data_IF_907739193346
#
_entry.id   IF_907739193346
#
_cell.length_a   1.000
_cell.length_b   1.000
_cell.length_c   1.000
_cell.angle_alpha   90.00
_cell.angle_beta   90.00
_cell.angle_gamma   90.00
#
_symmetry.space_group_name_H-M   'P 1'
#
loop_
_entity.id
_entity.type
_entity.pdbx_description
1 polymer ?
#
# COMPACT_ATOMS: atom_id res chain seq x y z
N UNK A 1 -13.87 -59.66 -12.47
CA UNK A 1 -14.97 -58.99 -11.51
C UNK A 1 -14.41 -57.80 -10.37
N UNK A 2 -12.85 -57.88 -10.20
CA UNK A 2 -11.93 -56.64 -9.18
C UNK A 2 -12.55 -55.45 -9.77
N UNK A 3 -12.50 -54.85 -10.81
CA UNK A 3 -12.44 -53.94 -11.67
C UNK A 3 -13.24 -53.04 -11.17
N UNK A 4 -14.69 -53.60 -11.09
CA UNK A 4 -15.90 -53.01 -11.04
C UNK A 4 -15.89 -52.40 -9.31
N UNK A 5 -15.03 -53.18 -8.45
CA UNK A 5 -15.16 -52.97 -7.03
C UNK A 5 -14.36 -51.54 -7.03
N UNK A 6 -13.24 -51.33 -7.82
CA UNK A 6 -12.35 -49.83 -7.40
C UNK A 6 -13.63 -49.27 -8.33
N UNK A 7 -14.13 -48.79 -9.07
CA UNK A 7 -14.84 -47.92 -9.94
C UNK A 7 -15.68 -47.84 -8.69
N UNK A 8 -16.34 -48.26 -8.23
CA UNK A 8 -17.88 -48.38 -7.49
C UNK A 8 -16.87 -47.65 -6.28
N UNK A 9 -16.02 -48.06 -5.99
CA UNK A 9 -15.72 -46.92 -4.44
C UNK A 9 -14.96 -45.47 -5.23
N UNK A 10 -14.57 -45.59 -6.24
CA UNK A 10 -14.08 -44.32 -6.69
C UNK A 10 -15.04 -43.48 -6.92
N UNK A 11 -16.30 -43.53 -7.67
CA UNK A 11 -17.16 -42.93 -7.83
C UNK A 11 -18.18 -42.38 -6.69
N UNK A 12 -18.24 -43.27 -5.57
CA UNK A 12 -18.75 -43.30 -4.23
C UNK A 12 -17.60 -42.13 -3.28
N UNK A 13 -16.43 -41.95 -3.55
CA UNK A 13 -15.47 -40.65 -3.27
C UNK A 13 -15.36 -39.47 -3.82
N UNK A 14 -15.98 -39.90 -5.06
CA UNK A 14 -16.33 -37.94 -5.69
C UNK A 14 -17.73 -37.84 -5.36
N UNK A 15 -18.83 -38.95 -4.78
CA UNK A 15 -20.09 -38.34 -4.97
C UNK A 15 -19.65 -37.52 -3.11
N UNK A 16 -18.89 -37.90 -2.56
CA UNK A 16 -18.33 -37.37 -1.34
C UNK A 16 -17.69 -36.32 -0.78
N UNK A 17 -16.76 -35.75 -2.42
CA UNK A 17 -15.86 -34.08 -2.21
C UNK A 17 -17.22 -33.41 -3.02
N UNK A 18 -18.24 -34.40 -3.22
CA UNK A 18 -19.04 -32.96 -3.67
C UNK A 18 -19.90 -32.67 -2.51
N UNK A 19 -19.34 -31.51 -1.73
CA UNK A 19 -19.29 -30.72 -0.31
C UNK A 19 -21.42 -30.18 -0.72
N UNK A 20 -22.26 -29.96 0.44
CA UNK A 20 -23.46 -29.54 0.19
C UNK A 20 -22.89 -28.11 -0.22
N UNK A 21 -23.17 -27.74 -1.58
CA UNK A 21 -23.64 -26.50 -1.66
C UNK A 21 -25.02 -26.11 -0.65
N UNK A 22 -24.85 -25.89 -0.16
CA UNK A 22 -26.45 -25.04 0.87
C UNK A 22 -26.95 -23.84 -0.21
N UNK A 23 -27.72 -24.08 -1.09
CA UNK A 23 -28.08 -23.26 -1.90
C UNK A 23 -29.05 -22.57 -1.07
N UNK A 24 -28.90 -22.34 0.04
CA UNK A 24 -30.15 -21.00 0.84
C UNK A 24 -29.64 -20.11 -0.34
N UNK A 25 -30.60 -19.92 -1.04
CA UNK A 25 -30.85 -18.43 -1.61
C UNK A 25 -30.80 -17.35 -0.45
N UNK A 26 -30.24 -16.60 -0.56
CA UNK A 26 -29.47 -15.60 -0.09
C UNK A 26 -30.56 -14.91 -0.15
N UNK A 27 -31.07 -14.34 1.14
CA UNK A 27 -32.28 -13.22 1.29
C UNK A 27 -31.62 -12.21 0.80
N UNK A 28 -32.50 -12.05 -0.52
CA UNK A 28 -32.10 -10.77 -1.11
C UNK A 28 -31.27 -9.93 -0.52
N UNK A 29 -30.38 -9.46 -0.86
CA UNK A 29 -29.34 -8.46 -0.12
C UNK A 29 -30.04 -7.43 -0.76
N UNK A 30 -31.05 -6.85 -0.14
CA UNK A 30 -31.12 -5.26 -0.30
C UNK A 30 -29.99 -4.46 -0.02
N UNK A 31 -29.14 -4.59 -1.34
CA UNK A 31 -28.20 -3.32 -1.43
C UNK A 31 -28.43 -1.94 -0.23
N UNK A 32 -27.94 -1.58 0.90
CA UNK A 32 -28.23 -0.77 1.70
C UNK A 32 -27.77 0.79 0.42
N UNK A 33 -29.47 1.16 0.22
CA UNK A 33 -29.68 1.68 -0.71
C UNK A 33 -28.76 2.93 -0.30
N UNK A 34 -27.61 3.30 -0.91
CA UNK A 34 -26.53 4.63 -1.02
C UNK A 34 -26.87 5.77 -0.44
N UNK A 35 -28.57 6.47 -0.10
CA UNK A 35 -29.31 7.02 0.15
C UNK A 35 -29.31 7.00 2.18
N UNK A 36 -29.42 5.85 2.54
CA UNK A 36 -29.19 5.77 3.49
C UNK A 36 -27.74 5.84 4.67
N UNK A 37 -26.82 6.05 3.91
CA UNK A 37 -25.28 6.34 4.46
C UNK A 37 -25.31 8.14 4.47
N UNK A 38 -25.74 8.78 3.43
CA UNK A 38 -25.95 10.51 3.84
C UNK A 38 -25.94 10.94 4.69
N UNK A 39 -26.87 10.26 5.35
CA UNK A 39 -28.07 10.91 6.66
C UNK A 39 -26.91 10.51 7.86
N UNK A 40 -25.55 9.60 7.62
CA UNK A 40 -25.10 9.56 8.67
C UNK A 40 -23.36 10.33 8.73
N UNK A 41 -23.27 11.27 7.88
CA UNK A 41 -22.29 11.69 7.88
C UNK A 41 -21.87 12.85 8.38
N UNK A 42 -23.03 12.90 9.29
CA UNK A 42 -23.35 14.75 9.64
C UNK A 42 -23.21 14.66 11.29
N UNK A 43 -23.04 13.51 11.75
CA UNK A 43 -22.62 13.34 13.23
C UNK A 43 -21.30 13.55 13.68
N UNK A 44 -21.28 15.30 14.54
CA UNK A 44 -20.05 15.30 14.71
C UNK A 44 -19.11 14.48 15.53
N UNK A 45 -18.53 13.36 15.31
CA UNK A 45 -17.56 12.23 16.15
C UNK A 45 -17.10 13.65 17.06
N UNK A 46 -17.28 13.40 18.17
CA UNK A 46 -17.07 13.91 19.48
C UNK A 46 -15.98 13.30 19.95
N UNK A 47 -14.18 14.13 19.02
CA UNK A 47 -13.09 13.08 19.36
C UNK A 47 -12.49 14.00 20.35
N UNK A 48 -12.29 13.04 21.65
CA UNK A 48 -11.60 13.60 22.98
C UNK A 48 -10.18 13.31 22.89
N UNK A 49 -9.76 14.22 22.94
CA UNK A 49 -8.33 13.73 22.73
C UNK A 49 -7.75 13.88 24.35
N UNK A 50 -6.41 12.79 24.70
CA UNK A 50 -5.81 13.23 25.86
C UNK A 50 -5.38 14.24 26.12
N UNK A 51 -5.53 15.18 27.07
CA UNK A 51 -4.76 16.02 27.44
C UNK A 51 -3.05 15.51 27.28
N UNK A 52 -2.47 16.85 26.37
CA UNK A 52 -0.89 17.04 26.42
C UNK A 52 0.25 17.11 27.73
N UNK A 53 0.80 15.49 27.67
CA UNK A 53 1.83 15.61 28.64
C UNK A 53 2.29 17.12 29.15
N UNK A 54 2.82 17.68 30.44
CA UNK A 54 2.90 19.10 31.05
C UNK A 54 4.46 19.13 30.47
N UNK A 55 5.08 18.05 30.76
CA UNK A 55 6.60 18.19 30.54
C UNK A 55 7.33 17.70 29.41
N UNK A 56 6.62 17.71 27.94
CA UNK A 56 7.32 17.77 26.94
C UNK A 56 8.45 18.97 26.53
N UNK A 57 9.38 18.44 26.33
CA UNK A 57 11.09 19.02 25.96
C UNK A 57 10.86 19.19 24.12
N UNK A 58 10.17 20.28 23.50
CA UNK A 58 10.92 20.47 22.18
C UNK A 58 12.28 20.92 21.97
N UNK A 59 12.72 20.02 21.26
CA UNK A 59 14.23 20.43 20.80
C UNK A 59 14.35 21.13 19.59
N UNK A 60 15.07 22.08 19.39
CA UNK A 60 15.05 22.67 18.04
C UNK A 60 16.40 22.18 17.99
N UNK A 61 16.91 21.82 16.58
CA UNK A 61 18.02 21.34 15.65
C UNK A 61 18.15 22.51 15.05
N UNK A 62 18.38 23.56 15.70
CA UNK A 62 18.54 24.80 14.68
C UNK A 62 20.04 25.01 14.01
N UNK A 63 21.15 23.88 14.26
CA UNK A 63 22.52 23.57 13.54
C UNK A 63 22.62 22.23 13.35
N UNK A 64 22.83 21.88 12.09
CA UNK A 64 23.22 20.76 10.95
C UNK A 64 24.76 20.39 11.04
N UNK A 65 25.78 19.47 11.43
CA UNK A 65 26.88 19.55 10.99
C UNK A 65 26.75 19.69 9.85
N UNK A 66 28.05 20.07 8.74
CA UNK A 66 28.24 19.86 7.59
C UNK A 66 28.45 18.46 7.24
N UNK A 67 27.38 17.92 6.04
CA UNK A 67 28.08 15.99 5.90
C UNK A 67 28.86 16.45 4.71
N UNK A 68 28.77 17.24 4.04
CA UNK A 68 29.89 17.28 2.92
C UNK A 68 31.26 17.46 3.34
N UNK A 69 32.31 16.65 2.83
CA UNK A 69 34.01 16.73 3.13
C UNK A 69 34.27 17.97 2.86
N UNK A 70 35.28 18.04 4.17
CA UNK A 70 36.06 19.69 3.95
C UNK A 70 36.72 19.54 2.47
N UNK A 71 37.49 18.32 2.21
CA UNK A 71 38.12 18.36 0.96
C UNK A 71 37.77 18.42 -0.52
N UNK A 72 35.91 18.47 -0.11
CA UNK A 72 35.07 18.38 -1.57
C UNK A 72 35.30 19.85 -2.27
N UNK A 73 35.83 19.51 -3.46
CA UNK A 73 36.16 20.27 -4.36
C UNK A 73 34.92 20.93 -5.23
N UNK A 74 34.62 22.35 -5.10
CA UNK A 74 33.41 22.67 -5.94
C UNK A 74 33.15 23.13 -7.22
N UNK A 75 32.48 22.59 -8.12
CA UNK A 75 32.03 23.14 -9.39
C UNK A 75 32.26 21.37 -10.45
N UNK A 76 32.58 21.79 -11.48
CA UNK A 76 33.00 20.55 -12.35
C UNK A 76 31.73 20.25 -13.30
N UNK A 77 31.71 19.08 -13.73
CA UNK A 77 30.90 18.79 -14.91
C UNK A 77 30.49 17.42 -15.24
N UNK A 78 29.61 16.79 -14.48
CA UNK A 78 28.70 15.59 -14.01
C UNK A 78 27.92 15.07 -15.19
N UNK A 79 28.60 14.33 -16.36
CA UNK A 79 27.27 13.78 -17.15
C UNK A 79 27.26 12.26 -16.58
N UNK A 80 25.91 12.14 -16.84
CA UNK A 80 25.43 10.51 -16.40
C UNK A 80 24.50 10.34 -17.57
N UNK A 81 24.57 8.75 -17.59
CA UNK A 81 23.07 8.39 -18.59
C UNK A 81 22.08 7.68 -18.12
N UNK A 82 20.71 8.09 -18.79
CA UNK A 82 19.71 7.08 -18.12
C UNK A 82 19.24 5.99 -19.37
N UNK A 83 19.28 4.87 -18.59
CA UNK A 83 18.61 3.89 -19.37
C UNK A 83 17.54 4.53 -20.22
N UNK A 84 16.67 5.02 -19.43
CA UNK A 84 15.21 5.39 -19.99
C UNK A 84 15.10 6.89 -19.64
N UNK A 85 13.65 7.45 -20.55
CA UNK A 85 13.69 8.52 -19.67
C UNK A 85 11.99 8.31 -19.08
N UNK A 86 12.26 9.27 -17.58
CA UNK A 86 11.11 8.80 -16.84
C UNK A 86 9.55 8.57 -17.23
N UNK A 87 8.68 8.07 -17.31
CA UNK A 87 7.16 7.94 -17.73
C UNK A 87 6.43 9.20 -16.51
N UNK A 88 6.99 9.11 -15.67
CA UNK A 88 6.15 9.58 -14.19
C UNK A 88 7.30 10.55 -13.81
N UNK A 89 7.47 11.31 -12.99
CA UNK A 89 7.81 12.11 -11.80
C UNK A 89 7.43 11.93 -10.70
N UNK A 90 6.27 11.58 -10.42
CA UNK A 90 6.00 10.76 -9.33
C UNK A 90 6.42 10.05 -8.25
N UNK A 91 6.81 10.03 -7.17
CA UNK A 91 7.52 8.82 -6.00
C UNK A 91 6.82 7.65 -5.74
N UNK A 92 4.92 7.79 -5.96
CA UNK A 92 4.72 6.96 -5.76
C UNK A 92 3.38 6.29 -6.92
N UNK A 93 3.41 5.09 -7.01
CA UNK A 93 2.27 4.98 -7.70
C UNK A 93 2.80 4.13 -9.32
N UNK A 94 2.12 3.25 -9.95
CA UNK A 94 2.58 2.81 -10.98
C UNK A 94 3.63 3.57 -12.09
N UNK A 95 4.28 2.41 -12.36
CA UNK A 95 5.93 3.53 -13.22
C UNK A 95 6.58 4.49 -12.21
N UNK A 96 6.24 4.62 -10.61
CA UNK A 96 7.22 5.49 -10.27
C UNK A 96 8.63 4.68 -9.83
N UNK A 97 9.02 3.91 -10.08
CA UNK A 97 9.93 2.72 -9.65
C UNK A 97 10.96 2.77 -11.15
N UNK A 98 11.19 4.11 -11.86
CA UNK A 98 12.21 4.13 -12.56
C UNK A 98 13.75 4.09 -12.52
N UNK A 99 14.76 4.30 -12.84
CA UNK A 99 16.31 4.50 -12.67
C UNK A 99 16.35 5.88 -12.20
N UNK A 100 15.31 6.83 -12.77
CA UNK A 100 15.39 8.25 -12.57
C UNK A 100 14.75 8.64 -10.73
N UNK A 101 14.39 7.71 -10.28
CA UNK A 101 13.64 7.67 -9.12
C UNK A 101 14.25 8.50 -7.88
N UNK A 102 15.93 7.88 -8.02
CA UNK A 102 16.74 8.22 -6.73
C UNK A 102 17.44 9.73 -6.87
N UNK A 103 17.02 10.77 -8.69
CA UNK A 103 16.99 11.73 -8.45
C UNK A 103 15.97 12.45 -7.88
N UNK A 104 15.09 12.18 -8.03
CA UNK A 104 13.66 12.73 -7.38
C UNK A 104 13.16 12.79 -5.80
N UNK A 105 13.95 11.32 -5.30
CA UNK A 105 13.51 11.95 -3.80
C UNK A 105 15.12 12.34 -2.94
N UNK A 106 16.21 11.90 -3.68
CA UNK A 106 17.38 12.56 -3.17
C UNK A 106 17.69 14.15 -3.90
N UNK A 107 16.03 15.27 -3.17
CA UNK A 107 15.63 16.45 -3.53
C UNK A 107 17.47 17.01 -2.88
N UNK A 108 18.69 16.62 -3.18
CA UNK A 108 20.04 17.09 -2.41
C UNK A 108 20.66 17.26 -3.63
N UNK A 109 19.93 17.57 -4.70
CA UNK A 109 20.85 19.35 -5.42
C UNK A 109 21.50 19.90 -5.18
N UNK A 110 21.33 19.92 -3.11
CA UNK A 110 22.41 21.11 -3.21
C UNK A 110 23.68 21.32 -3.70
N UNK A 111 23.72 21.60 -5.00
CA UNK A 111 25.08 21.96 -5.88
C UNK A 111 25.89 23.22 -5.12
#
# INVERSE_FOLDING_TARGET
MRFHKWVFVLLVCCAALTGCSDNREGAETTEPSFSKLLDRENEPLLREYAPMPENIHWLTNDIDPVFASPDAEKGGLFRAALLSFPMTFRVVGPDSNGSFRSAILDNQLSL
#
